data_IF_752070018790
#
_entry.id   IF_752070018790
#
_cell.length_a   1.000
_cell.length_b   1.000
_cell.length_c   1.000
_cell.angle_alpha   90.00
_cell.angle_beta   90.00
_cell.angle_gamma   90.00
#
_symmetry.space_group_name_H-M   'P 1'
#
loop_
_entity.id
_entity.type
_entity.pdbx_description
1 polymer ?
#
# COMPACT_ATOMS: atom_id res chain seq x y z
N UNK A 1 17.99 7.64 30.80
CA UNK A 1 18.21 8.99 30.11
C UNK A 1 18.32 9.06 28.97
N UNK A 2 17.38 8.31 27.91
CA UNK A 2 17.76 8.63 26.53
C UNK A 2 17.39 10.01 25.44
N UNK A 3 18.33 9.39 24.37
CA UNK A 3 18.41 10.66 23.49
C UNK A 3 16.88 10.54 22.83
N UNK A 4 16.81 11.34 22.26
CA UNK A 4 15.18 11.78 21.35
C UNK A 4 15.30 12.94 20.32
N UNK A 5 15.91 12.32 19.54
CA UNK A 5 16.54 12.71 18.23
C UNK A 5 15.33 13.61 17.47
N UNK A 6 15.15 14.89 16.93
CA UNK A 6 14.20 15.83 15.82
C UNK A 6 13.67 14.88 15.29
N UNK A 7 12.63 14.52 14.72
CA UNK A 7 12.56 14.34 13.12
C UNK A 7 13.11 14.92 11.92
N UNK A 8 13.87 15.74 11.71
CA UNK A 8 14.39 16.63 10.97
C UNK A 8 15.90 16.24 10.95
N UNK A 9 16.43 15.85 12.58
CA UNK A 9 17.76 15.01 12.22
C UNK A 9 17.95 13.81 11.60
N UNK A 10 19.24 13.37 11.40
CA UNK A 10 19.25 12.19 10.82
C UNK A 10 19.44 11.48 11.64
N UNK A 11 18.76 9.77 11.52
CA UNK A 11 18.84 8.98 13.02
C UNK A 11 19.83 8.24 13.33
N UNK A 12 19.86 8.14 14.57
CA UNK A 12 20.71 7.87 15.65
C UNK A 12 20.84 6.10 15.35
N UNK A 13 22.01 5.76 15.16
CA UNK A 13 22.05 4.20 15.36
C UNK A 13 21.67 3.50 16.73
N UNK A 14 20.99 2.65 16.23
CA UNK A 14 20.73 1.95 17.79
C UNK A 14 21.67 1.67 18.47
N UNK A 15 21.28 2.11 19.95
CA UNK A 15 22.18 1.80 21.00
C UNK A 15 22.88 3.04 21.52
N UNK A 16 22.84 4.02 20.35
CA UNK A 16 23.63 5.15 20.37
C UNK A 16 22.77 6.03 21.12
N UNK A 17 23.68 6.68 22.01
CA UNK A 17 23.31 7.97 23.07
C UNK A 17 24.28 8.71 22.94
N UNK A 18 24.12 10.12 22.98
CA UNK A 18 25.29 10.83 23.41
C UNK A 18 26.09 11.25 24.59
N UNK A 19 27.37 11.78 24.90
CA UNK A 19 27.63 11.53 26.16
C UNK A 19 27.35 13.30 27.03
N UNK A 20 27.61 13.57 28.17
CA UNK A 20 26.72 14.69 28.56
C UNK A 20 27.48 16.11 28.23
N UNK A 21 28.38 16.19 27.49
CA UNK A 21 29.59 17.22 26.67
C UNK A 21 28.76 17.08 25.09
N UNK A 22 27.98 16.31 24.52
CA UNK A 22 27.63 16.43 23.10
C UNK A 22 26.62 17.09 22.95
N UNK A 23 26.91 18.29 21.55
CA UNK A 23 26.42 18.94 20.94
C UNK A 23 25.90 18.91 19.64
N UNK A 24 24.74 19.08 19.22
CA UNK A 24 24.21 19.25 17.71
C UNK A 24 25.12 19.36 17.13
N UNK A 25 25.55 18.89 15.53
CA UNK A 25 26.18 19.69 15.07
C UNK A 25 25.64 20.78 14.29
N UNK A 26 25.94 21.71 14.22
CA UNK A 26 25.83 23.05 13.63
C UNK A 26 25.09 23.35 12.30
N UNK A 27 24.90 22.26 12.05
CA UNK A 27 24.72 22.38 10.60
C UNK A 27 23.03 21.59 10.36
N UNK A 28 22.50 21.20 11.35
CA UNK A 28 21.28 20.88 11.75
C UNK A 28 20.17 21.40 11.39
N UNK A 29 19.28 21.38 11.36
CA UNK A 29 18.05 22.62 11.46
C UNK A 29 18.25 22.38 13.07
N UNK A 30 17.58 23.53 13.56
CA UNK A 30 17.10 23.87 14.94
C UNK A 30 16.07 22.50 15.52
N UNK A 31 15.94 22.15 16.24
CA UNK A 31 14.71 21.14 17.13
C UNK A 31 13.36 22.08 16.97
N UNK A 32 12.39 22.08 17.06
CA UNK A 32 11.20 22.27 17.53
C UNK A 32 10.70 22.71 18.35
N UNK A 33 10.45 24.05 18.58
CA UNK A 33 10.26 25.04 20.10
C UNK A 33 9.41 24.08 21.04
N UNK A 34 10.09 23.68 22.19
CA UNK A 34 9.52 22.56 23.45
C UNK A 34 10.31 21.27 23.26
N UNK A 35 10.66 20.50 22.48
CA UNK A 35 11.04 19.51 22.09
C UNK A 35 12.20 19.85 23.41
N UNK A 36 12.22 18.34 23.88
CA UNK A 36 13.59 17.79 24.49
C UNK A 36 14.19 16.56 24.19
N UNK A 37 15.25 16.85 23.65
CA UNK A 37 16.76 15.87 23.77
C UNK A 37 16.69 14.50 24.47
N UNK A 38 16.20 15.21 25.59
CA UNK A 38 16.61 13.94 26.76
C UNK A 38 15.36 13.91 27.78
N UNK A 39 15.32 12.30 27.98
CA UNK A 39 13.96 11.99 28.11
C UNK A 39 14.25 11.04 29.24
N UNK A 40 13.92 10.84 29.93
CA UNK A 40 14.38 9.91 31.80
C UNK A 40 13.22 8.66 31.01
N UNK A 41 14.04 7.40 31.30
CA UNK A 41 13.58 6.32 31.03
C UNK A 41 13.07 5.84 32.71
N UNK A 42 11.87 5.84 32.54
CA UNK A 42 11.01 5.75 33.93
C UNK A 42 10.26 6.68 34.36
N UNK A 43 8.65 6.72 34.31
CA UNK A 43 7.85 6.57 35.12
C UNK A 43 6.70 6.20 34.13
N UNK A 44 6.01 5.21 34.83
CA UNK A 44 4.61 4.33 34.71
C UNK A 44 3.62 5.81 35.13
N UNK A 45 2.56 5.29 34.23
CA UNK A 45 1.55 6.25 34.91
C UNK A 45 1.01 5.23 35.70
N UNK A 46 -0.28 5.47 36.80
CA UNK A 46 -1.34 5.34 37.14
C UNK A 46 -1.75 6.43 37.77
N UNK A 47 -3.24 6.00 38.08
CA UNK A 47 -4.22 7.06 38.29
C UNK A 47 -4.30 8.22 39.31
N UNK A 48 -5.31 9.27 38.69
CA UNK A 48 -5.54 9.82 40.01
C UNK A 48 -5.82 9.70 41.56
N UNK A 49 -5.96 10.71 42.21
CA UNK A 49 -6.04 10.77 43.41
C UNK A 49 -4.71 11.03 44.36
N UNK A 50 -4.48 12.43 44.89
CA UNK A 50 -3.58 12.00 46.20
C UNK A 50 -3.38 12.05 47.70
N UNK A 51 -2.94 11.58 48.37
CA UNK A 51 -3.00 12.60 49.70
C UNK A 51 -1.73 13.50 49.94
N UNK A 52 -1.88 14.05 51.46
CA UNK A 52 -1.36 15.15 51.45
C UNK A 52 0.00 14.83 52.54
N UNK A 53 0.96 15.99 52.39
CA UNK A 53 1.85 16.38 53.44
C UNK A 53 2.66 15.73 54.45
N UNK A 54 3.35 15.12 54.67
CA UNK A 54 4.21 14.76 56.39
C UNK A 54 5.10 13.60 56.31
N UNK A 55 5.95 13.87 56.34
CA UNK A 55 7.00 12.68 57.32
C UNK A 55 8.33 12.49 55.69
N UNK A 56 9.75 12.17 56.62
CA UNK A 56 11.25 12.53 56.80
C UNK A 56 12.09 11.79 55.65
N UNK A 57 12.79 12.33 54.72
CA UNK A 57 13.92 11.62 54.19
C UNK A 57 15.14 11.26 55.06
N UNK A 58 15.72 9.29 54.50
CA UNK A 58 17.15 9.32 55.49
C UNK A 58 18.02 9.08 53.73
N UNK A 59 19.58 9.46 54.18
CA UNK A 59 20.53 9.86 53.64
C UNK A 59 21.14 9.15 52.58
N UNK A 60 21.97 9.79 51.52
CA UNK A 60 22.99 9.35 50.45
C UNK A 60 23.86 8.16 51.06
N UNK A 61 24.03 6.83 50.33
CA UNK A 61 25.48 6.72 50.34
C UNK A 61 26.37 6.88 49.25
N UNK A 62 27.93 6.58 49.65
CA UNK A 62 28.84 7.16 48.82
C UNK A 62 29.43 6.17 47.32
N UNK A 63 29.86 7.69 46.59
CA UNK A 63 30.65 6.98 45.79
C UNK A 63 31.91 6.79 45.38
N UNK A 64 32.77 6.25 44.23
CA UNK A 64 33.59 4.90 43.92
C UNK A 64 35.12 4.62 43.85
N UNK A 65 35.97 3.83 44.05
CA UNK A 65 37.21 3.91 44.52
C UNK A 65 37.75 3.10 43.10
N UNK A 66 38.88 3.41 42.70
CA UNK A 66 40.34 3.56 42.65
C UNK A 66 40.53 2.19 41.16
N UNK A 67 41.63 3.02 40.47
CA UNK A 67 43.10 2.52 38.87
C UNK A 67 43.22 1.58 40.38
N UNK A 68 43.99 0.21 39.19
CA UNK A 68 45.34 0.26 38.42
C UNK A 68 45.77 -1.53 37.96
N UNK A 69 46.46 -1.14 36.95
CA UNK A 69 46.89 -2.56 36.33
C UNK A 69 47.05 -2.65 35.10
N UNK A 70 47.61 -1.87 34.01
CA UNK A 70 49.10 -2.04 33.49
C UNK A 70 49.79 -3.84 33.34
N UNK A 71 49.61 -3.90 32.11
CA UNK A 71 50.75 -4.71 31.41
C UNK A 71 50.81 -4.72 29.73
N UNK A 72 52.36 -4.55 29.48
CA UNK A 72 52.81 -4.41 28.49
C UNK A 72 52.74 -5.62 27.87
N UNK A 73 52.43 -5.52 26.49
CA UNK A 73 53.80 -6.31 25.22
C UNK A 73 53.42 -6.07 24.17
N UNK A 74 53.96 -5.62 23.06
CA UNK A 74 54.02 -5.28 21.83
C UNK A 74 55.07 -6.65 21.03
N UNK A 75 54.82 -6.70 19.90
CA UNK A 75 55.90 -7.17 18.67
C UNK A 75 55.10 -8.29 17.83
N UNK A 76 54.91 -8.00 16.77
CA UNK A 76 55.41 -8.42 15.49
C UNK A 76 54.77 -7.87 14.05
N UNK A 77 55.95 -7.24 13.15
CA UNK A 77 55.74 -6.94 12.00
C UNK A 77 55.32 -8.23 10.67
N UNK A 78 54.25 -8.24 9.70
CA UNK A 78 54.18 -8.74 9.24
C UNK A 78 53.89 -8.11 7.81
N UNK A 79 54.67 -7.66 6.56
CA UNK A 79 54.00 -7.01 5.34
C UNK A 79 53.19 -8.23 4.55
N UNK A 80 52.38 -7.98 3.75
CA UNK A 80 52.00 -7.99 2.48
C UNK A 80 50.84 -7.02 1.50
N UNK A 81 51.42 -6.66 0.63
CA UNK A 81 50.83 -5.52 -0.58
C UNK A 81 50.34 -6.43 -1.33
N UNK A 82 49.77 -6.90 -1.43
CA UNK A 82 48.79 -6.76 -3.05
C UNK A 82 49.34 -7.42 -4.06
N UNK A 83 48.17 -8.06 -5.32
CA UNK A 83 48.32 -8.56 -6.25
C UNK A 83 48.26 -10.03 -6.06
N UNK A 84 46.44 -10.62 -6.31
CA UNK A 84 45.85 -10.25 -8.14
C UNK A 84 44.48 -11.01 -7.98
N UNK A 85 43.56 -10.62 -8.62
CA UNK A 85 42.55 -10.83 -9.54
C UNK A 85 41.02 -11.38 -8.47
N UNK A 86 40.45 -10.96 -8.33
CA UNK A 86 39.30 -11.24 -7.93
C UNK A 86 38.10 -10.44 -7.47
N UNK A 87 37.65 -9.50 -7.76
CA UNK A 87 36.34 -8.46 -7.47
C UNK A 87 35.94 -7.38 -8.33
N UNK A 88 34.98 -7.09 -9.25
CA UNK A 88 34.71 -6.15 -9.68
C UNK A 88 33.72 -5.37 -9.03
N UNK A 89 33.73 -3.68 -8.92
CA UNK A 89 32.87 -2.99 -8.81
C UNK A 89 32.09 -3.16 -7.35
N UNK A 90 32.14 -2.33 -6.55
CA UNK A 90 30.58 -1.80 -6.01
C UNK A 90 30.93 -0.53 -4.76
N UNK A 91 30.58 0.32 -4.93
CA UNK A 91 30.17 0.95 -3.45
C UNK A 91 30.06 2.55 -2.98
N UNK A 92 29.47 2.65 -4.50
CA UNK A 92 29.18 4.46 -4.71
C UNK A 92 27.90 4.14 -5.05
N UNK A 93 27.24 5.01 -3.58
CA UNK A 93 25.46 6.10 -3.49
C UNK A 93 24.82 4.65 -3.18
N UNK A 94 24.52 4.60 -1.67
CA UNK A 94 22.91 3.94 -1.32
C UNK A 94 22.48 4.92 -1.08
N UNK A 95 21.24 5.90 -1.87
CA UNK A 95 20.46 6.38 -1.75
C UNK A 95 19.25 5.40 -1.05
N UNK A 96 18.58 5.69 -0.06
CA UNK A 96 17.25 4.85 0.37
C UNK A 96 16.03 5.31 -1.08
N UNK A 97 16.37 4.27 -2.05
CA UNK A 97 14.84 3.59 -2.15
C UNK A 97 14.19 3.75 -1.37
N UNK A 98 12.83 4.60 -1.16
CA UNK A 98 11.51 4.18 -1.07
C UNK A 98 11.61 2.18 -1.68
N UNK A 99 11.47 1.92 -1.04
CA UNK A 99 11.39 0.00 -1.47
C UNK A 99 10.16 0.06 -2.56
N UNK A 100 10.37 0.19 -3.98
CA UNK A 100 10.08 0.23 -5.18
C UNK A 100 9.71 -1.59 -5.10
N UNK A 101 8.88 -2.00 -5.46
CA UNK A 101 8.43 -3.29 -5.92
C UNK A 101 9.01 -4.26 -6.22
N UNK A 102 9.85 -3.45 -7.43
CA UNK A 102 10.72 -3.92 -8.14
C UNK A 102 12.03 -3.08 -8.38
N UNK A 103 13.46 -3.62 -8.67
CA UNK A 103 14.37 -2.56 -9.21
C UNK A 103 14.80 -2.40 -10.84
N UNK A 104 13.99 -3.19 -11.74
CA UNK A 104 13.92 -3.06 -13.21
C UNK A 104 13.19 -1.42 -13.32
N UNK A 105 13.34 -0.84 -14.43
CA UNK A 105 13.10 0.81 -15.05
C UNK A 105 11.84 0.86 -15.02
N UNK A 106 10.94 1.88 -14.96
CA UNK A 106 9.66 2.45 -14.89
C UNK A 106 9.23 2.24 -16.25
N UNK A 107 7.76 1.21 -16.69
CA UNK A 107 7.43 1.08 -17.72
C UNK A 107 7.18 2.22 -18.38
N UNK A 108 7.00 2.96 -19.42
CA UNK A 108 6.93 4.16 -20.09
C UNK A 108 6.03 3.83 -21.45
N UNK A 109 5.69 2.84 -21.93
CA UNK A 109 4.97 2.19 -22.92
C UNK A 109 4.19 1.29 -22.31
N UNK A 110 2.83 0.92 -22.51
CA UNK A 110 2.03 -0.21 -22.32
C UNK A 110 1.93 -1.15 -24.03
N UNK A 111 2.46 -2.46 -23.90
CA UNK A 111 2.02 -3.26 -25.33
C UNK A 111 0.93 -3.89 -24.55
N UNK A 112 0.29 -5.14 -25.55
CA UNK A 112 -0.64 -5.79 -25.17
C UNK A 112 0.32 -7.23 -24.87
N UNK A 113 1.30 -7.73 -24.81
CA UNK A 113 2.11 -8.23 -24.41
C UNK A 113 2.39 -8.42 -22.87
N UNK A 114 2.14 -7.47 -22.09
CA UNK A 114 2.58 -7.23 -20.63
C UNK A 114 0.98 -7.36 -20.14
N UNK A 115 -0.28 -7.37 -20.69
CA UNK A 115 -1.43 -8.01 -20.45
C UNK A 115 -1.13 -10.13 -19.81
N UNK A 116 -2.24 -9.62 -19.11
CA UNK A 116 -2.03 -11.05 -18.70
C UNK A 116 -3.14 -12.24 -19.72
N UNK A 117 -2.93 -12.97 -20.01
CA UNK A 117 -3.53 -14.07 -21.46
C UNK A 117 -4.84 -14.58 -20.67
N UNK A 118 -6.00 -14.88 -21.53
CA UNK A 118 -7.11 -15.78 -21.12
C UNK A 118 -6.97 -17.11 -19.55
N UNK A 119 -5.84 -17.09 -20.19
CA UNK A 119 -5.73 -18.86 -19.46
C UNK A 119 -5.33 -18.42 -17.98
N UNK A 120 -5.15 -17.20 -17.20
CA UNK A 120 -4.58 -16.33 -16.10
C UNK A 120 -5.82 -15.99 -15.54
N UNK A 121 -6.96 -16.05 -16.14
CA UNK A 121 -8.76 -16.05 -15.35
C UNK A 121 -8.97 -17.42 -15.11
N UNK A 122 -9.59 -17.43 -13.64
CA UNK A 122 -10.37 -18.32 -13.38
C UNK A 122 -11.28 -18.90 -14.02
N UNK A 123 -11.92 -20.25 -14.32
CA UNK A 123 -12.52 -20.86 -15.56
C UNK A 123 -12.54 -20.26 -16.68
N UNK A 124 -10.93 -19.89 -17.75
CA UNK A 124 -11.23 -19.77 -18.85
C UNK A 124 -11.99 -19.96 -19.53
N UNK A 125 -12.68 -21.07 -19.39
CA UNK A 125 -13.79 -21.61 -20.72
C UNK A 125 -14.82 -21.02 -20.98
N UNK A 126 -15.47 -20.63 -21.94
CA UNK A 126 -16.27 -19.72 -21.99
C UNK A 126 -16.29 -18.21 -22.12
N UNK A 127 -17.65 -17.53 -22.12
CA UNK A 127 -17.35 -16.31 -21.59
C UNK A 127 -17.19 -15.36 -22.64
N UNK A 128 -17.26 -13.94 -22.39
CA UNK A 128 -16.65 -12.96 -23.71
C UNK A 128 -15.32 -12.26 -22.86
N UNK A 129 -14.33 -12.26 -23.94
CA UNK A 129 -12.75 -12.58 -23.81
C UNK A 129 -12.78 -10.71 -24.29
N UNK A 130 -12.15 -9.99 -23.77
CA UNK A 130 -11.75 -8.48 -24.77
C UNK A 130 -10.26 -8.41 -24.05
N UNK A 131 -9.48 -8.30 -24.34
CA UNK A 131 -8.06 -7.55 -24.28
C UNK A 131 -7.28 -6.36 -25.47
N UNK A 132 -6.72 -5.91 -24.79
CA UNK A 132 -5.72 -5.28 -25.71
C UNK A 132 -5.19 -3.81 -24.71
N UNK A 133 -4.87 -2.86 -26.24
CA UNK A 133 -4.17 -1.61 -25.55
C UNK A 133 -5.19 0.00 -25.47
N UNK A 134 -4.86 0.64 -25.27
CA UNK A 134 -5.60 2.09 -25.97
C UNK A 134 -6.80 1.91 -26.19
N UNK A 135 -7.81 1.12 -26.23
CA UNK A 135 -9.21 0.85 -26.71
C UNK A 135 -9.97 -0.62 -25.97
N UNK A 136 -9.20 -1.15 -25.95
CA UNK A 136 -9.80 -2.87 -25.92
C UNK A 136 -9.89 -2.78 -24.22
N UNK A 137 -11.41 -2.42 -23.79
CA UNK A 137 -12.00 -2.48 -22.39
C UNK A 137 -11.99 -1.50 -21.50
N UNK A 138 -11.77 0.17 -22.00
CA UNK A 138 -11.85 0.75 -21.31
C UNK A 138 -14.13 1.26 -20.80
N UNK A 139 -14.17 0.24 -21.59
CA UNK A 139 -15.83 0.17 -21.39
C UNK A 139 -16.17 -1.48 -21.16
N UNK A 140 -16.79 -1.31 -19.54
CA UNK A 140 -18.04 -1.99 -19.69
C UNK A 140 -19.32 -0.60 -19.87
N UNK A 141 -19.67 -0.39 -20.24
CA UNK A 141 -20.47 0.86 -21.34
C UNK A 141 -20.24 1.80 -20.63
N UNK A 142 -19.51 2.71 -21.23
CA UNK A 142 -19.20 3.96 -20.63
C UNK A 142 -20.88 4.20 -19.69
N UNK A 143 -20.73 4.22 -18.14
CA UNK A 143 -22.07 3.96 -18.18
C UNK A 143 -22.15 5.33 -17.60
N UNK A 144 -23.06 6.00 -18.95
CA UNK A 144 -22.84 7.59 -19.25
C UNK A 144 -23.66 8.24 -18.46
N UNK A 145 -24.27 7.57 -17.38
CA UNK A 145 -25.46 8.18 -16.77
C UNK A 145 -24.96 7.72 -15.48
N UNK A 146 -23.53 7.37 -14.94
CA UNK A 146 -23.12 7.36 -14.24
C UNK A 146 -22.40 8.16 -13.21
N UNK A 147 -22.70 9.22 -12.26
CA UNK A 147 -22.46 10.25 -11.95
C UNK A 147 -21.99 9.96 -10.29
N UNK A 148 -20.36 9.92 -10.18
CA UNK A 148 -19.64 9.81 -8.35
C UNK A 148 -19.53 10.95 -8.07
N UNK A 149 -19.68 10.88 -6.70
CA UNK A 149 -19.96 12.04 -5.67
C UNK A 149 -19.18 11.81 -4.43
N UNK A 150 -17.88 12.44 -4.09
CA UNK A 150 -16.89 13.13 -4.94
C UNK A 150 -16.58 13.05 -6.32
N UNK A 151 -16.39 13.74 -7.32
CA UNK A 151 -15.90 12.69 -8.53
C UNK A 151 -14.58 12.37 -8.69
N UNK A 152 -13.35 12.43 -7.93
CA UNK A 152 -12.63 11.97 -7.78
C UNK A 152 -12.41 10.50 -7.31
N UNK A 153 -13.81 9.91 -6.90
CA UNK A 153 -13.57 8.94 -6.07
C UNK A 153 -14.24 7.80 -7.56
N UNK A 154 -14.77 8.44 -8.73
CA UNK A 154 -14.68 7.64 -9.88
C UNK A 154 -14.11 6.51 -10.69
N UNK A 155 -12.49 7.27 -10.30
CA UNK A 155 -11.34 6.40 -10.55
C UNK A 155 -11.25 4.81 -10.37
N UNK A 156 -12.40 4.80 -9.19
CA UNK A 156 -12.55 3.37 -8.69
C UNK A 156 -13.38 2.67 -9.54
N UNK A 157 -14.42 3.35 -10.34
CA UNK A 157 -15.05 2.57 -11.75
C UNK A 157 -14.19 2.47 -12.79
N UNK A 158 -13.60 3.60 -13.52
CA UNK A 158 -13.25 3.94 -14.43
C UNK A 158 -11.55 4.03 -14.51
N UNK A 159 -10.67 4.08 -15.95
CA UNK A 159 -9.22 5.12 -15.46
C UNK A 159 -9.17 5.90 -15.32
N UNK A 160 -8.17 6.31 -14.33
CA UNK A 160 -7.91 8.12 -14.09
C UNK A 160 -8.00 8.60 -15.21
N UNK A 161 -8.69 9.35 -14.69
CA UNK A 161 -8.78 10.99 -16.00
C UNK A 161 -7.45 10.95 -16.68
N UNK A 162 -6.49 11.31 -15.99
CA UNK A 162 -5.06 11.63 -16.28
C UNK A 162 -4.74 10.72 -16.94
N UNK A 163 -4.76 9.49 -16.65
CA UNK A 163 -4.05 8.39 -17.62
C UNK A 163 -3.51 8.75 -18.98
N UNK A 164 -2.41 8.45 -19.53
CA UNK A 164 -1.96 8.61 -20.68
C UNK A 164 -2.13 7.39 -21.65
N UNK A 165 -2.16 6.52 -21.32
CA UNK A 165 -2.07 4.98 -21.99
C UNK A 165 -2.72 4.07 -20.99
N UNK A 166 -3.66 3.08 -21.64
CA UNK A 166 -4.48 1.97 -20.87
C UNK A 166 -4.45 1.11 -21.52
N UNK A 167 -4.05 -0.59 -20.79
CA UNK A 167 -4.55 -1.75 -21.15
C UNK A 167 -5.34 -2.57 -20.27
N UNK A 168 -6.75 -2.83 -20.99
CA UNK A 168 -7.20 -4.01 -20.28
C UNK A 168 -7.24 -5.67 -20.66
N UNK A 169 -7.29 -6.17 -20.10
CA UNK A 169 -8.15 -7.52 -19.99
C UNK A 169 -9.33 -8.12 -19.26
N UNK A 170 -10.28 -8.67 -19.84
CA UNK A 170 -11.39 -8.95 -18.95
C UNK A 170 -11.94 -10.11 -19.59
N UNK A 171 -12.40 -10.76 -19.07
CA UNK A 171 -13.17 -12.34 -19.21
C UNK A 171 -14.80 -11.79 -18.47
N UNK A 172 -15.64 -11.77 -19.17
CA UNK A 172 -17.25 -11.80 -18.81
C UNK A 172 -17.82 -12.89 -18.65
N UNK A 173 -18.63 -13.72 -18.09
CA UNK A 173 -19.59 -14.87 -17.88
C UNK A 173 -20.31 -14.77 -17.03
N UNK A 174 -21.45 -15.55 -17.88
CA UNK A 174 -23.05 -15.64 -17.41
C UNK A 174 -23.22 -16.63 -16.59
N UNK A 175 -23.32 -17.10 -15.54
CA UNK A 175 -23.44 -18.04 -14.14
C UNK A 175 -24.50 -17.69 -13.69
N UNK A 176 -25.19 -19.52 -13.41
CA UNK A 176 -26.17 -18.95 -12.23
C UNK A 176 -26.15 -18.42 -11.00
N UNK A 177 -26.83 -17.21 -11.45
CA UNK A 177 -26.81 -16.06 -9.81
C UNK A 177 -26.54 -14.93 -10.64
N UNK A 178 -26.04 -14.70 -11.84
CA UNK A 178 -25.43 -13.25 -12.12
C UNK A 178 -24.19 -13.23 -13.61
N UNK A 179 -24.26 -12.37 -13.89
CA UNK A 179 -23.12 -11.81 -14.72
C UNK A 179 -21.68 -11.54 -14.14
N UNK A 180 -20.89 -12.72 -14.14
CA UNK A 180 -19.39 -12.43 -13.32
C UNK A 180 -18.52 -11.25 -14.16
N UNK A 181 -17.73 -10.74 -13.77
CA UNK A 181 -17.03 -9.97 -14.64
C UNK A 181 -15.20 -9.83 -13.81
N UNK A 182 -14.66 -10.35 -14.62
CA UNK A 182 -13.15 -10.48 -13.80
C UNK A 182 -12.16 -9.45 -14.74
N UNK A 183 -11.20 -8.35 -14.19
CA UNK A 183 -10.51 -7.52 -15.16
C UNK A 183 -9.45 -7.58 -14.89
N UNK A 184 -8.10 -6.97 -15.54
CA UNK A 184 -7.07 -6.58 -15.12
C UNK A 184 -6.83 -5.14 -16.05
N UNK A 185 -6.42 -3.97 -15.82
CA UNK A 185 -6.32 -2.97 -16.34
C UNK A 185 -5.01 -2.03 -16.00
N UNK A 186 -4.26 -1.68 -16.43
CA UNK A 186 -3.29 -1.34 -16.65
C UNK A 186 -3.14 0.08 -16.87
N UNK A 187 -2.82 1.01 -16.15
CA UNK A 187 -2.35 2.29 -16.45
C UNK A 187 -1.20 3.26 -16.33
N UNK A 188 -1.22 3.98 -17.06
CA UNK A 188 -0.07 4.64 -17.13
C UNK A 188 -0.26 6.36 -16.94
N UNK A 189 -0.36 7.07 -15.64
CA UNK A 189 -0.53 8.35 -15.78
C UNK A 189 0.22 9.00 -14.71
N UNK A 190 0.79 10.50 -14.89
CA UNK A 190 1.62 11.02 -14.52
C UNK A 190 1.30 11.34 -12.86
N UNK A 191 0.22 11.45 -12.37
CA UNK A 191 -0.52 11.47 -11.14
C UNK A 191 -0.08 10.23 -10.78
N UNK A 192 0.64 10.13 -9.28
CA UNK A 192 0.49 8.42 -8.79
C UNK A 192 -0.06 8.82 -7.32
N UNK A 193 -1.43 8.85 -7.30
CA UNK A 193 -1.54 9.44 -5.90
C UNK A 193 -1.71 8.10 -4.59
N UNK A 194 -1.32 8.54 -3.96
CA UNK A 194 -0.97 7.32 -2.38
C UNK A 194 -2.08 6.93 -2.50
N UNK A 195 -2.42 5.17 -2.48
CA UNK A 195 -3.69 4.53 -3.02
C UNK A 195 -4.23 4.14 -1.42
N UNK A 196 -3.78 4.35 -0.36
CA UNK A 196 -3.98 4.10 0.74
C UNK A 196 -5.02 5.08 1.04
N UNK A 197 -4.05 6.54 0.90
CA UNK A 197 -5.04 7.61 1.22
C UNK A 197 -6.30 7.88 0.45
N UNK A 198 -6.21 7.32 -0.71
CA UNK A 198 -7.36 7.81 -2.00
C UNK A 198 -8.54 6.53 -1.09
N UNK A 199 -7.87 5.62 -1.08
CA UNK A 199 -9.48 4.37 -0.35
C UNK A 199 -10.02 5.22 1.12
N UNK A 200 -9.20 5.79 2.04
CA UNK A 200 -9.37 6.32 3.29
C UNK A 200 -10.06 7.74 2.77
N UNK A 201 -10.06 8.41 1.62
CA UNK A 201 -10.91 9.39 1.32
C UNK A 201 -12.07 9.01 1.05
N UNK A 202 -11.73 8.17 -0.14
CA UNK A 202 -13.79 7.23 -0.84
C UNK A 202 -14.05 6.48 -0.27
N UNK A 203 -14.07 6.29 1.20
CA UNK A 203 -14.54 5.17 2.24
C UNK A 203 -15.85 5.36 2.18
N UNK A 204 -16.95 6.29 2.33
CA UNK A 204 -18.07 6.53 1.99
C UNK A 204 -17.97 7.68 0.44
N UNK A 205 -18.94 7.18 -0.82
CA UNK A 205 -19.48 8.35 -1.27
C UNK A 205 -20.74 8.12 -2.18
N UNK A 206 -21.01 8.44 -3.01
CA UNK A 206 -22.99 8.04 -3.66
C UNK A 206 -22.06 8.40 -5.11
N UNK A 207 -23.07 7.20 -5.79
CA UNK A 207 -23.27 7.17 -7.11
C UNK A 207 -24.84 7.31 -7.72
N UNK A 208 -25.07 8.50 -8.62
CA UNK A 208 -26.33 8.33 -9.21
C UNK A 208 -26.56 7.92 -10.58
N UNK A 209 -27.02 6.88 -10.60
CA UNK A 209 -27.40 6.04 -12.07
C UNK A 209 -28.62 6.77 -12.98
N UNK A 210 -29.11 7.40 -14.07
CA UNK A 210 -29.86 7.85 -14.57
C UNK A 210 -30.27 6.76 -16.04
N UNK A 211 -31.44 6.82 -15.63
CA UNK A 211 -31.60 5.74 -17.19
C UNK A 211 -33.57 6.42 -17.04
N UNK A 212 -33.80 6.75 -18.46
CA UNK A 212 -34.82 7.13 -18.93
C UNK A 212 -35.66 7.93 -18.11
N UNK A 213 -34.94 8.80 -17.86
CA UNK A 213 -35.63 9.52 -16.88
C UNK A 213 -35.68 9.41 -15.69
N UNK A 214 -35.45 8.81 -15.22
CA UNK A 214 -35.26 8.13 -13.32
C UNK A 214 -34.02 8.21 -13.04
N UNK A 215 -33.55 8.94 -11.96
CA UNK A 215 -32.35 8.71 -11.19
C UNK A 215 -32.44 7.96 -10.11
N UNK A 216 -31.09 6.91 -9.36
CA UNK A 216 -31.15 6.10 -8.47
C UNK A 216 -29.80 6.71 -8.26
N UNK A 217 -30.17 6.93 -7.13
CA UNK A 217 -28.50 7.48 -5.71
C UNK A 217 -28.53 6.57 -4.76
N UNK A 218 -27.35 5.85 -4.80
CA UNK A 218 -26.79 4.90 -3.98
C UNK A 218 -25.75 5.10 -3.46
N UNK A 219 -25.54 5.13 -2.01
CA UNK A 219 -25.07 5.17 -1.32
C UNK A 219 -23.93 4.14 -1.13
N UNK A 220 -22.38 4.62 -1.28
CA UNK A 220 -21.44 3.44 -1.44
C UNK A 220 -20.55 3.27 -0.05
N UNK A 221 -20.42 2.25 0.45
CA UNK A 221 -19.34 1.52 1.54
C UNK A 221 -18.32 1.01 0.66
N UNK A 222 -16.80 1.59 0.81
CA UNK A 222 -15.54 1.09 0.78
C UNK A 222 -15.32 0.71 1.34
N UNK A 223 -14.84 -0.24 1.58
CA UNK A 223 -14.02 -1.52 2.77
C UNK A 223 -13.46 -1.85 2.11
N UNK A 224 -11.77 -2.19 3.02
CA UNK A 224 -11.00 -3.02 3.03
C UNK A 224 -11.10 -4.77 2.90
N UNK A 225 -10.62 -5.51 1.83
CA UNK A 225 -10.62 -6.49 1.73
C UNK A 225 -9.51 -6.95 2.67
N UNK A 226 -9.79 -7.80 3.11
CA UNK A 226 -8.46 -8.44 4.29
C UNK A 226 -8.79 -10.00 3.32
N UNK A 227 -7.43 -10.21 2.40
CA UNK A 227 -7.02 -11.40 1.96
C UNK A 227 -5.43 -11.79 1.99
N UNK A 228 -5.39 -13.15 2.17
CA UNK A 228 -3.67 -13.56 2.30
C UNK A 228 -3.09 -13.49 0.68
N UNK A 229 -2.15 -13.30 0.53
CA UNK A 229 -1.39 -13.17 -0.63
C UNK A 229 -1.41 -11.53 -1.25
N UNK A 230 -2.15 -10.37 -0.81
CA UNK A 230 -2.00 -9.31 -1.60
C UNK A 230 -0.64 -8.62 -0.79
N UNK A 231 0.41 -8.30 -2.15
CA UNK A 231 1.22 -7.21 -1.73
C UNK A 231 1.24 -6.17 -0.62
N UNK A 232 1.91 -6.13 0.05
CA UNK A 232 1.90 -5.22 1.41
C UNK A 232 1.83 -3.53 0.48
N UNK A 233 2.43 -3.43 -0.29
CA UNK A 233 2.14 -2.04 -1.29
C UNK A 233 1.10 -1.88 -2.17
N UNK A 234 0.37 -3.14 -2.32
CA UNK A 234 -0.63 -2.65 -2.91
C UNK A 234 -2.25 -2.56 -1.64
N UNK A 235 -3.13 -2.28 -2.60
CA UNK A 235 -4.45 -2.39 -1.30
C UNK A 235 -5.23 -3.01 -1.89
N UNK A 236 -6.26 -3.40 -1.38
CA UNK A 236 -7.77 -4.36 -1.57
C UNK A 236 -8.78 -3.88 -1.10
N UNK A 237 -9.57 -3.65 -1.86
CA UNK A 237 -10.70 -3.04 -1.06
C UNK A 237 -12.36 -3.93 -1.90
N UNK A 238 -13.33 -3.62 -1.11
CA UNK A 238 -14.33 -4.31 -1.37
C UNK A 238 -15.76 -3.30 -1.40
N UNK A 239 -16.35 -3.23 -2.22
CA UNK A 239 -17.33 -2.35 -2.54
C UNK A 239 -18.75 -2.76 -1.98
N UNK A 240 -19.57 -2.71 -1.23
CA UNK A 240 -20.54 -2.91 0.03
C UNK A 240 -21.91 -2.28 -0.34
N UNK A 241 -22.33 -2.27 -1.40
CA UNK A 241 -23.73 -1.16 -1.81
C UNK A 241 -24.41 -1.17 -0.83
N UNK A 242 -25.10 0.18 0.53
CA UNK A 242 -25.81 0.20 1.35
C UNK A 242 -27.05 1.15 0.93
N UNK A 243 -27.95 0.45 0.01
CA UNK A 243 -29.14 1.29 0.01
C UNK A 243 -30.50 0.65 1.04
N UNK A 244 -31.00 1.25 1.58
CA UNK A 244 -32.49 0.90 2.05
C UNK A 244 -33.34 1.08 0.91
N UNK A 245 -33.04 2.19 -0.09
CA UNK A 245 -33.62 2.44 -1.11
C UNK A 245 -33.39 1.41 -2.16
N UNK A 246 -32.82 0.51 -2.80
CA UNK A 246 -32.47 -1.10 -3.15
C UNK A 246 -33.51 -2.20 -2.83
N UNK A 247 -33.92 -1.76 -2.08
CA UNK A 247 -35.09 -2.74 -0.75
C UNK A 247 -36.03 -3.38 -2.07
N UNK A 248 -36.53 -2.71 -3.25
CA UNK A 248 -37.23 -3.11 -3.94
C UNK A 248 -36.69 -3.88 -5.04
N UNK A 249 -35.19 -3.57 -5.56
CA UNK A 249 -35.17 -4.44 -6.44
C UNK A 249 -33.98 -5.82 -6.01
N UNK A 250 -34.44 -6.99 -6.49
CA UNK A 250 -33.92 -7.80 -6.41
C UNK A 250 -32.04 -8.21 -6.70
N UNK A 251 -31.39 -6.90 -7.29
CA UNK A 251 -30.06 -7.40 -7.73
C UNK A 251 -28.81 -6.98 -6.57
N UNK A 252 -27.87 -7.88 -6.88
CA UNK A 252 -26.87 -7.51 -5.91
C UNK A 252 -25.79 -7.12 -6.90
N UNK A 253 -24.97 -6.10 -6.47
CA UNK A 253 -23.59 -5.67 -6.76
C UNK A 253 -22.78 -5.74 -6.19
N UNK A 254 -21.56 -7.07 -6.19
CA UNK A 254 -20.35 -7.03 -5.47
C UNK A 254 -19.04 -6.57 -6.52
N UNK A 255 -18.05 -6.04 -5.93
CA UNK A 255 -17.11 -5.45 -6.58
C UNK A 255 -16.23 -5.58 -5.43
N UNK A 256 -15.19 -6.51 -5.84
CA UNK A 256 -14.05 -6.14 -5.05
C UNK A 256 -13.00 -6.09 -5.84
N UNK A 257 -11.80 -5.56 -5.66
CA UNK A 257 -10.68 -4.48 -6.59
C UNK A 257 -9.42 -5.00 -5.64
N UNK A 258 -8.28 -4.96 -6.35
CA UNK A 258 -6.56 -4.99 -5.57
C UNK A 258 -6.22 -3.84 -6.55
N UNK A 259 -5.40 -2.44 -5.91
CA UNK A 259 -4.76 -1.99 -6.84
C UNK A 259 -3.18 -1.67 -6.46
N UNK A 260 -2.63 -1.28 -6.85
CA UNK A 260 -1.09 -1.20 -6.74
C UNK A 260 -0.62 -0.36 -7.99
N UNK A 261 0.87 0.41 -7.57
CA UNK A 261 1.76 0.76 -8.38
C UNK A 261 2.88 -0.04 -8.48
N UNK A 262 3.34 -0.22 -9.62
CA UNK A 262 4.17 -1.68 -9.94
C UNK A 262 5.16 -1.09 -11.24
N UNK A 263 6.59 -0.74 -11.23
CA UNK A 263 7.23 0.06 -11.89
C UNK A 263 6.03 1.18 -13.08
N UNK A 264 5.86 2.13 -11.95
CA UNK A 264 5.27 3.15 -12.79
C UNK A 264 3.84 2.92 -13.23
N UNK A 265 3.45 1.78 -13.46
CA UNK A 265 1.75 1.26 -13.85
C UNK A 265 1.25 1.25 -13.11
N UNK A 266 -0.13 1.90 -12.56
CA UNK A 266 -1.03 1.34 -11.76
C UNK A 266 -1.72 0.00 -12.81
N UNK A 267 -1.84 -0.71 -11.77
CA UNK A 267 -2.33 -2.06 -11.77
C UNK A 267 -3.54 -2.52 -11.07
N UNK A 268 -4.61 -2.53 -11.81
CA UNK A 268 -6.09 -2.86 -11.14
C UNK A 268 -6.63 -3.76 -11.48
N UNK A 269 -6.45 -4.99 -10.57
CA UNK A 269 -7.54 -6.42 -10.82
C UNK A 269 -8.82 -6.30 -10.02
N UNK A 270 -9.84 -6.63 -11.03
CA UNK A 270 -11.33 -6.37 -10.24
C UNK A 270 -12.36 -7.64 -10.26
N UNK A 271 -12.75 -7.97 -9.35
CA UNK A 271 -14.34 -8.88 -9.92
C UNK A 271 -15.23 -8.42 -9.32
N UNK A 272 -16.53 -8.16 -10.72
CA UNK A 272 -17.83 -7.82 -10.31
C UNK A 272 -18.74 -9.21 -10.60
N UNK A 273 -19.57 -9.09 -9.29
CA UNK A 273 -20.61 -9.66 -9.44
C UNK A 273 -22.01 -8.79 -9.49
N UNK A 274 -22.96 -9.33 -10.81
CA UNK A 274 -24.03 -8.48 -10.41
C UNK A 274 -25.13 -9.45 -10.68
N UNK A 275 -26.11 -9.89 -9.85
CA UNK A 275 -27.23 -11.03 -9.68
C UNK A 275 -28.11 -11.13 -9.02
N UNK A 276 -28.31 -11.79 -8.65
CA UNK A 276 -30.11 -11.84 -7.68
C UNK A 276 -29.61 -12.16 -6.32
N UNK A 277 -30.33 -10.76 -5.37
CA UNK A 277 -29.45 -11.08 -4.13
C UNK A 277 -29.83 -12.46 -3.72
N UNK A 278 -29.10 -13.38 -3.30
CA UNK A 278 -28.86 -14.56 -2.98
C UNK A 278 -27.92 -14.38 -1.51
N UNK A 279 -28.29 -15.26 -0.85
CA UNK A 279 -27.34 -15.78 0.53
C UNK A 279 -26.12 -16.04 -0.18
N UNK A 280 -25.09 -15.30 -1.01
CA UNK A 280 -24.14 -15.84 -0.87
C UNK A 280 -22.79 -16.29 0.50
N UNK A 281 -22.65 -17.17 0.25
CA UNK A 281 -21.87 -18.11 1.43
C UNK A 281 -20.56 -17.29 1.79
N UNK A 282 -20.01 -17.04 2.62
CA UNK A 282 -18.81 -17.28 3.35
C UNK A 282 -17.47 -17.21 2.46
N UNK A 283 -17.79 -18.80 1.74
CA UNK A 283 -16.88 -19.48 1.09
C UNK A 283 -16.66 -19.01 -0.07
N UNK A 284 -17.68 -18.24 -0.79
CA UNK A 284 -18.01 -17.99 -2.48
C UNK A 284 -16.73 -16.47 -2.08
N UNK A 285 -17.20 -15.70 -1.32
CA UNK A 285 -16.64 -14.60 -1.24
C UNK A 285 -14.80 -14.29 -0.72
N UNK A 286 -14.44 -15.37 0.01
CA UNK A 286 -13.10 -15.52 0.07
C UNK A 286 -12.66 -16.73 -1.38
N UNK A 287 -13.46 -17.46 -1.71
CA UNK A 287 -13.20 -18.00 -3.11
C UNK A 287 -12.52 -16.93 -4.23
N UNK A 288 -13.82 -16.35 -4.17
CA UNK A 288 -13.56 -14.68 -4.94
C UNK A 288 -12.04 -13.78 -5.05
N UNK A 289 -11.67 -13.78 -3.64
CA UNK A 289 -10.86 -12.91 -2.79
C UNK A 289 -10.06 -13.40 -3.54
N UNK A 290 -9.73 -14.83 -3.47
CA UNK A 290 -8.37 -15.71 -3.65
C UNK A 290 -8.25 -15.83 -5.26
N UNK A 291 -9.10 -16.06 -5.96
CA UNK A 291 -8.93 -15.86 -7.31
C UNK A 291 -8.56 -14.35 -7.64
N UNK A 292 -9.10 -13.61 -7.45
CA UNK A 292 -8.59 -11.96 -7.22
C UNK A 292 -6.71 -11.62 -6.79
N UNK A 293 -6.88 -11.94 -5.87
CA UNK A 293 -5.28 -12.40 -5.24
C UNK A 293 -4.24 -12.45 -6.77
N UNK A 294 -4.64 -14.28 -7.07
CA UNK A 294 -4.00 -15.19 -8.01
C UNK A 294 -3.66 -13.98 -9.00
N UNK A 295 -5.23 -13.32 -9.74
CA UNK A 295 -5.25 -12.58 -10.83
C UNK A 295 -4.09 -11.76 -10.91
N UNK A 296 -4.09 -10.96 -9.72
CA UNK A 296 -3.52 -9.33 -9.51
C UNK A 296 -1.70 -9.36 -9.52
N UNK A 297 -0.97 -11.03 -8.77
CA UNK A 297 0.09 -11.27 -8.96
C UNK A 297 0.49 -11.95 -9.77
N UNK A 298 -0.46 -12.59 -10.94
CA UNK A 298 0.31 -13.30 -12.30
C UNK A 298 -0.03 -12.03 -13.07
N UNK A 299 -0.26 -10.97 -13.13
CA UNK A 299 -0.10 -9.84 -13.89
C UNK A 299 1.35 -9.19 -13.33
N UNK A 300 1.31 -8.98 -12.22
CA UNK A 300 2.64 -8.38 -11.22
C UNK A 300 3.92 -8.97 -11.84
N UNK A 301 4.20 -10.45 -12.14
CA UNK A 301 5.06 -11.51 -12.77
C UNK A 301 5.20 -11.53 -14.49
N UNK A 302 3.81 -10.78 -14.73
CA UNK A 302 4.14 -10.71 -16.82
C UNK A 302 4.53 -9.11 -16.46
N UNK A 303 4.72 -7.88 -15.93
CA UNK A 303 5.30 -6.79 -15.81
C UNK A 303 6.85 -6.67 -15.71
N UNK A 304 6.89 -8.16 -14.51
CA UNK A 304 8.31 -7.75 -14.10
C UNK A 304 8.94 -8.60 -15.27
N UNK A 305 8.20 -9.79 -16.21
CA UNK A 305 9.36 -10.23 -17.16
C UNK A 305 9.70 -9.43 -18.04
N UNK A 306 8.13 -8.36 -18.22
CA UNK A 306 8.80 -7.17 -19.39
C UNK A 306 9.87 -6.54 -19.33
N UNK A 307 10.30 -6.14 -20.37
CA UNK A 307 11.91 -5.55 -20.45
C UNK A 307 11.27 -4.18 -20.44
#
# INVERSE_FOLDING_TARGET
>A
MRFNPPPNWPPAPPGWAPDANWAPDPTWPPPPPGWQLWVQDGADVPPGVYPPYGAPWPPPGPEPRSRRGLWLSLGAAGVAIVVALGLVLSLGGRFTAEDKPSRKPDITTLTSEMLVERAAFPDPTGGKWISGVDSAGDAPPDMPNLTVDPPECADFYSSPSTATQTATATLAKLQPGGLRTMRVRLALTPDHPNLKRFVDKCKTFTQTFEQGGRSVTTDIQLNTLDAEGVPPWAVATVITSASKAASRLPISITAATISGYYRGVLVVATSNNVGLRMEDGESDEQAQAEDLVKLFNTQIEKLEAAQ
#
